data_IF_993946823502
#
_entry.id   IF_993946823502
#
_cell.length_a   1.000
_cell.length_b   1.000
_cell.length_c   1.000
_cell.angle_alpha   90.00
_cell.angle_beta   90.00
_cell.angle_gamma   90.00
#
_symmetry.space_group_name_H-M   'P 1'
#
loop_
_entity.id
_entity.type
_entity.pdbx_description
1 polymer ?
#
# COMPACT_ATOMS: atom_id res chain seq x y z
N UNK A 1 -24.54 -18.50 -7.51
CA UNK A 1 -24.34 -17.06 -7.91
C UNK A 1 -23.15 -16.32 -8.27
N UNK A 2 -22.59 -15.97 -9.76
CA UNK A 2 -21.38 -15.69 -10.05
C UNK A 2 -21.50 -13.43 -9.52
N UNK A 3 -20.93 -13.32 -8.65
CA UNK A 3 -20.65 -12.60 -8.02
C UNK A 3 -20.05 -11.81 -9.54
N UNK A 4 -20.72 -10.41 -10.32
CA UNK A 4 -19.55 -10.02 -11.24
C UNK A 4 -18.36 -9.71 -10.89
N UNK A 5 -17.51 -9.53 -11.59
CA UNK A 5 -16.12 -8.90 -11.35
C UNK A 5 -16.07 -7.78 -11.23
N UNK A 6 -17.72 -6.92 -11.49
CA UNK A 6 -17.62 -5.09 -11.27
C UNK A 6 -18.11 -4.96 -9.84
N UNK A 7 -18.86 -6.10 -9.11
CA UNK A 7 -19.78 -5.71 -8.56
C UNK A 7 -18.18 -5.81 -6.68
N UNK A 8 -17.67 -7.27 -7.05
CA UNK A 8 -16.37 -7.52 -6.32
C UNK A 8 -15.42 -6.12 -6.49
N UNK A 9 -14.47 -5.28 -7.60
CA UNK A 9 -14.39 -4.22 -7.75
C UNK A 9 -14.76 -3.26 -7.02
N UNK A 10 -16.01 -2.79 -6.92
CA UNK A 10 -16.72 -2.09 -6.37
C UNK A 10 -17.07 -2.23 -4.71
N UNK A 11 -16.86 -3.66 -4.52
CA UNK A 11 -16.70 -3.90 -2.67
C UNK A 11 -15.41 -3.53 -2.05
N UNK A 12 -14.29 -3.58 -3.24
CA UNK A 12 -12.94 -3.57 -2.73
C UNK A 12 -12.73 -2.00 -2.45
N UNK A 13 -13.36 -1.35 -3.64
CA UNK A 13 -12.87 -0.27 -3.50
C UNK A 13 -13.71 0.45 -2.15
N UNK A 14 -15.03 0.18 -1.88
CA UNK A 14 -16.08 1.28 -0.51
C UNK A 14 -14.94 0.42 0.39
N UNK A 15 -14.33 -0.67 0.54
CA UNK A 15 -13.87 -1.42 1.64
C UNK A 15 -12.41 -0.57 2.03
N UNK A 16 -11.62 -0.11 1.12
CA UNK A 16 -10.48 0.95 0.91
C UNK A 16 -11.17 2.31 1.58
N UNK A 17 -12.07 2.80 0.80
CA UNK A 17 -12.11 3.99 1.50
C UNK A 17 -12.92 4.04 2.76
N UNK A 18 -13.68 3.79 3.14
CA UNK A 18 -14.43 3.45 4.78
C UNK A 18 -13.05 3.45 5.45
N UNK A 19 -12.06 2.18 5.49
CA UNK A 19 -11.42 1.82 6.06
C UNK A 19 -10.08 3.05 6.24
N UNK A 20 -9.55 3.11 5.62
CA UNK A 20 -8.66 4.85 5.10
C UNK A 20 -8.93 5.62 5.60
N UNK A 21 -10.31 6.08 5.50
CA UNK A 21 -10.97 7.60 5.82
C UNK A 21 -11.59 7.31 7.33
N UNK A 22 -11.46 6.61 7.60
CA UNK A 22 -12.04 6.18 9.48
C UNK A 22 -10.80 6.42 9.72
N UNK A 23 -9.28 6.29 9.21
CA UNK A 23 -8.09 6.22 10.08
C UNK A 23 -7.80 7.70 9.62
N UNK A 24 -8.30 8.49 9.44
CA UNK A 24 -8.15 10.10 8.84
C UNK A 24 -6.77 10.49 8.03
N UNK A 25 -7.13 9.11 6.74
CA UNK A 25 -6.84 9.41 5.16
C UNK A 25 -7.28 10.38 4.80
N UNK A 26 -6.73 11.13 3.83
CA UNK A 26 -7.57 12.06 2.79
C UNK A 26 -7.34 11.29 1.37
N UNK A 27 -8.60 11.64 0.96
CA UNK A 27 -8.86 11.13 -0.82
C UNK A 27 -7.87 12.29 -1.65
N UNK A 28 -7.48 12.30 -2.50
CA UNK A 28 -6.82 13.71 -3.31
C UNK A 28 -8.34 14.12 -4.06
N UNK A 29 -7.82 15.17 -4.07
CA UNK A 29 -9.38 15.80 -5.15
C UNK A 29 -9.00 15.87 -6.43
N UNK A 30 -7.63 15.32 -6.76
CA UNK A 30 -7.51 14.48 -7.95
C UNK A 30 -8.25 13.57 -8.40
N UNK A 31 -8.42 12.99 -7.60
CA UNK A 31 -8.77 11.07 -7.47
C UNK A 31 -9.87 11.41 -7.08
N UNK A 32 -10.74 12.08 -6.31
CA UNK A 32 -12.46 12.47 -5.93
C UNK A 32 -12.74 12.47 -7.79
N UNK A 33 -12.69 13.56 -8.25
CA UNK A 33 -12.33 14.29 -9.46
C UNK A 33 -12.99 12.78 -10.78
N UNK A 34 -11.86 11.85 -10.60
CA UNK A 34 -11.69 10.86 -11.39
C UNK A 34 -12.34 9.20 -11.14
N UNK A 35 -12.77 9.61 -9.59
CA UNK A 35 -12.87 8.01 -8.51
C UNK A 35 -11.90 7.47 -8.68
N UNK A 36 -10.74 7.79 -8.57
CA UNK A 36 -9.78 7.00 -8.50
C UNK A 36 -9.77 6.84 -6.97
N UNK A 37 -8.77 5.62 -6.32
CA UNK A 37 -9.21 5.64 -5.10
C UNK A 37 -7.84 5.39 -4.84
N UNK A 38 -7.26 6.74 -5.05
CA UNK A 38 -6.15 7.16 -4.22
C UNK A 38 -5.65 8.15 -2.88
N UNK A 39 -5.40 7.93 -2.21
CA UNK A 39 -5.65 8.14 -0.57
C UNK A 39 -3.91 8.52 -0.38
N UNK A 40 -4.04 10.19 0.71
CA UNK A 40 -2.56 10.00 1.49
C UNK A 40 -3.30 10.30 2.59
N UNK A 41 -1.99 10.28 3.45
CA UNK A 41 -2.02 9.97 4.82
C UNK A 41 -0.28 11.63 5.05
N UNK A 42 -0.34 12.26 5.75
CA UNK A 42 0.41 13.02 6.48
C UNK A 42 0.67 12.94 7.99
N UNK A 43 1.77 12.45 8.24
CA UNK A 43 2.21 12.47 9.77
C UNK A 43 2.80 13.65 10.15
N UNK A 44 3.34 14.60 9.56
CA UNK A 44 4.38 15.27 9.36
C UNK A 44 5.79 15.15 9.20
N UNK A 45 6.26 14.41 9.40
CA UNK A 45 7.72 13.59 8.92
C UNK A 45 7.68 12.71 7.53
N UNK A 46 6.88 11.97 6.96
CA UNK A 46 6.48 11.32 6.00
C UNK A 46 4.48 11.37 5.33
N UNK A 47 4.81 11.53 4.14
CA UNK A 47 3.85 11.38 3.18
C UNK A 47 3.37 10.06 2.92
N UNK A 48 2.52 9.21 3.36
CA UNK A 48 2.07 8.37 2.74
C UNK A 48 1.27 8.36 1.45
N UNK A 49 1.15 7.52 0.46
CA UNK A 49 0.04 7.37 -0.71
C UNK A 49 -0.46 5.94 -0.72
N UNK A 50 -1.72 5.52 -1.07
CA UNK A 50 -1.81 4.70 -1.07
C UNK A 50 -3.10 4.68 -2.62
N UNK A 51 -3.06 3.95 -3.79
CA UNK A 51 -3.80 4.24 -5.04
C UNK A 51 -4.17 2.41 -5.00
N UNK A 52 -4.89 2.03 -5.34
CA UNK A 52 -6.02 1.26 -5.84
C UNK A 52 -6.08 0.89 -7.37
N UNK A 53 -5.24 0.34 -8.12
CA UNK A 53 -5.83 -0.09 -9.69
C UNK A 53 -6.85 -1.24 -9.10
N UNK A 54 -8.11 -0.91 -9.63
CA UNK A 54 -9.42 -1.84 -10.03
C UNK A 54 -8.84 -2.44 -11.59
N UNK A 55 -8.70 -2.28 -11.99
CA UNK A 55 -7.95 -2.81 -13.93
C UNK A 55 -7.12 -3.96 -13.71
N UNK A 56 -6.50 -3.50 -12.52
CA UNK A 56 -4.73 -4.80 -12.54
C UNK A 56 -5.08 -5.33 -11.13
N UNK A 57 -5.52 -5.16 -10.11
CA UNK A 57 -5.81 -5.83 -9.16
C UNK A 57 -4.45 -5.56 -8.30
N UNK A 58 -3.90 -4.77 -7.89
CA UNK A 58 -2.54 -4.27 -7.30
C UNK A 58 -2.86 -2.56 -6.59
N UNK A 59 -2.40 -2.64 -5.30
CA UNK A 59 -2.39 -1.61 -5.11
C UNK A 59 -0.87 -0.53 -4.87
N UNK A 60 -0.58 0.83 -5.26
CA UNK A 60 0.56 1.28 -4.89
C UNK A 60 0.64 1.46 -3.69
N UNK A 61 1.66 1.88 -3.05
CA UNK A 61 2.28 2.09 -1.33
C UNK A 61 3.51 3.23 -1.58
N UNK A 62 3.26 4.81 -1.52
CA UNK A 62 4.26 5.57 -1.87
C UNK A 62 5.08 6.08 0.10
N UNK A 63 6.07 6.23 0.00
CA UNK A 63 6.30 7.24 1.14
C UNK A 63 6.99 8.16 0.22
N UNK A 64 6.83 9.71 0.07
CA UNK A 64 7.64 10.98 0.05
C UNK A 64 7.70 11.55 1.51
N UNK A 65 9.18 11.94 0.94
CA UNK A 65 9.42 12.70 2.37
C UNK A 65 10.67 14.03 1.75
N UNK A 66 10.90 14.73 1.87
CA UNK A 66 12.14 16.13 1.41
C UNK A 66 12.81 15.27 0.55
N UNK A 67 13.58 14.18 1.40
CA UNK A 67 15.20 13.33 0.88
C UNK A 67 15.12 12.37 0.65
N UNK A 68 13.61 11.28 0.38
CA UNK A 68 13.55 10.08 -0.33
C UNK A 68 11.96 10.11 -0.25
N UNK A 69 12.01 9.37 -1.78
CA UNK A 69 10.51 8.39 -2.19
C UNK A 69 11.00 7.08 -2.71
N UNK A 70 9.70 6.64 -2.14
CA UNK A 70 10.06 4.85 -2.54
C UNK A 70 8.47 4.73 -2.81
N UNK A 71 8.76 3.92 -3.75
CA UNK A 71 7.32 3.38 -3.91
C UNK A 71 7.10 1.54 -3.75
N UNK A 72 6.59 1.10 -3.35
CA UNK A 72 6.04 -0.85 -3.74
C UNK A 72 4.17 -0.71 -4.79
N UNK A 73 5.07 -1.95 -5.40
CA UNK A 73 3.05 -2.22 -5.73
C UNK A 73 3.11 -3.36 -4.78
N UNK A 74 2.08 -3.90 -4.47
CA UNK A 74 1.60 -4.96 -3.76
C UNK A 74 -0.01 -5.22 -4.89
N UNK A 75 0.36 -6.94 -4.57
CA UNK A 75 -0.70 -7.64 -4.81
C UNK A 75 -1.19 -8.48 -3.23
N UNK A 76 -2.50 -8.45 -3.13
CA UNK A 76 -3.26 -8.65 -2.12
C UNK A 76 -3.84 -9.80 -2.14
N UNK A 77 -4.64 -9.88 -3.47
CA UNK A 77 -5.45 -11.29 -3.40
C UNK A 77 -6.48 -11.25 -2.87
N UNK A 78 -6.97 -12.39 -1.51
CA UNK A 78 -7.78 -12.39 -0.42
C UNK A 78 -7.32 -11.55 0.54
N UNK A 79 -6.43 -11.10 0.75
CA UNK A 79 -5.76 -10.25 2.39
C UNK A 79 -5.54 -9.08 2.10
N UNK A 80 -6.96 -8.49 1.55
CA UNK A 80 -7.11 -6.61 1.50
C UNK A 80 -6.76 -6.53 2.62
N UNK A 81 -7.90 -7.30 3.93
CA UNK A 81 -8.03 -6.50 5.57
C UNK A 81 -6.32 -6.48 5.92
N UNK A 82 -5.24 -7.31 5.71
CA UNK A 82 -4.78 -8.08 6.39
C UNK A 82 -3.29 -6.63 5.59
N UNK A 83 -3.56 -5.78 4.28
CA UNK A 83 -2.57 -4.90 4.25
C UNK A 83 -2.99 -3.53 4.17
N UNK A 84 -4.44 -3.36 4.49
CA UNK A 84 -5.16 -2.07 5.09
C UNK A 84 -3.95 -1.97 6.41
N UNK A 85 -4.60 -3.14 7.62
CA UNK A 85 -3.95 -3.63 8.67
C UNK A 85 -2.62 -3.12 9.05
N UNK A 86 -1.91 -3.50 8.19
CA UNK A 86 -0.20 -3.36 7.91
C UNK A 86 -0.12 -1.67 8.09
N UNK A 87 -1.06 -1.05 6.51
CA UNK A 87 -0.55 0.40 6.42
C UNK A 87 -0.74 1.56 7.41
N UNK A 88 -2.59 1.04 8.40
CA UNK A 88 -2.94 1.81 9.26
C UNK A 88 -1.78 1.81 10.37
N UNK A 89 -1.37 0.33 10.69
CA UNK A 89 -0.49 0.07 11.81
C UNK A 89 0.73 1.47 12.09
N UNK A 90 0.96 1.27 10.87
CA UNK A 90 2.52 2.29 10.87
C UNK A 90 1.94 3.54 10.35
N UNK A 91 0.92 4.04 9.64
CA UNK A 91 0.90 5.45 9.58
C UNK A 91 1.34 6.72 10.40
N UNK A 92 1.02 6.34 11.51
CA UNK A 92 1.51 7.19 12.72
C UNK A 92 3.03 7.49 13.17
N UNK A 93 3.66 6.56 12.39
CA UNK A 93 5.25 6.35 12.91
C UNK A 93 6.17 5.92 11.82
N UNK A 94 5.75 6.11 10.35
CA UNK A 94 6.23 5.90 9.50
C UNK A 94 7.03 7.04 8.85
N UNK A 95 8.39 7.00 8.98
CA UNK A 95 9.58 8.01 8.67
C UNK A 95 10.52 7.42 7.78
N UNK A 96 11.52 7.55 6.70
CA UNK A 96 12.46 7.05 5.97
C UNK A 96 13.09 6.27 6.70
N UNK A 97 13.69 5.95 7.25
CA UNK A 97 14.50 5.12 8.32
C UNK A 97 13.58 4.00 9.21
N UNK A 98 12.28 4.18 8.71
CA UNK A 98 11.36 2.75 9.29
C UNK A 98 10.59 1.94 8.10
N UNK A 99 11.15 2.35 6.71
CA UNK A 99 10.84 2.21 5.12
C UNK A 99 10.86 1.02 5.40
N UNK A 100 12.00 0.31 5.31
CA UNK A 100 12.47 -1.09 5.24
C UNK A 100 12.11 -2.00 6.56
N UNK A 101 11.77 -1.40 7.57
CA UNK A 101 10.87 -1.93 8.61
C UNK A 101 9.48 -2.41 8.81
N UNK A 102 8.86 -1.51 7.83
CA UNK A 102 7.60 -1.18 7.31
C UNK A 102 7.60 -2.14 5.90
N UNK A 103 8.49 -2.73 4.93
CA UNK A 103 8.54 -3.45 3.81
C UNK A 103 8.40 -5.14 4.38
N UNK A 104 9.32 -5.06 5.47
CA UNK A 104 9.34 -6.54 6.09
C UNK A 104 7.73 -7.15 6.83
N UNK A 105 7.63 -5.71 7.35
CA UNK A 105 5.57 -5.90 8.04
C UNK A 105 4.63 -6.46 7.11
N UNK A 106 5.09 -5.95 5.81
CA UNK A 106 3.99 -6.32 4.30
C UNK A 106 4.48 -7.29 3.90
N UNK A 107 6.13 -8.10 4.19
CA UNK A 107 6.58 -9.16 3.74
C UNK A 107 6.06 -10.35 4.44
N UNK A 108 5.57 -10.29 5.76
CA UNK A 108 4.97 -10.95 6.69
C UNK A 108 3.61 -11.67 6.55
N UNK A 109 2.95 -11.05 5.68
CA UNK A 109 1.66 -11.18 5.37
C UNK A 109 1.75 -11.80 3.57
N UNK A 110 1.29 -12.78 3.32
CA UNK A 110 0.91 -13.58 2.27
C UNK A 110 0.61 -12.39 1.04
N UNK A 111 0.86 -11.61 0.94
CA UNK A 111 1.06 -10.49 -0.08
C UNK A 111 2.30 -10.86 -1.35
N UNK A 112 2.14 -10.46 -2.35
CA UNK A 112 3.35 -10.07 -3.38
C UNK A 112 3.87 -8.94 -3.29
N UNK A 113 4.68 -9.04 -2.68
CA UNK A 113 5.44 -7.24 -2.70
C UNK A 113 6.28 -6.74 -3.59
N UNK A 114 5.98 -5.92 -4.31
CA UNK A 114 7.35 -5.48 -5.72
C UNK A 114 7.88 -4.45 -5.29
N UNK A 115 8.76 -3.96 -5.36
CA UNK A 115 9.53 -2.42 -5.55
C UNK A 115 9.45 -2.16 -6.70
N UNK A 116 9.43 -0.70 -6.98
CA UNK A 116 9.63 0.22 -8.22
C UNK A 116 11.15 0.40 -8.05
N UNK A 117 11.50 -0.13 -9.50
CA UNK A 117 13.03 0.60 -9.47
C UNK A 117 13.54 1.27 -10.53
N UNK A 118 12.99 2.34 -10.59
CA UNK A 118 13.12 2.99 -12.23
C UNK A 118 12.34 3.72 -12.21
N UNK A 119 12.85 4.71 -13.56
CA UNK A 119 11.69 6.02 -13.78
C UNK A 119 10.48 5.59 -14.29
N UNK A 120 10.34 4.56 -14.62
CA UNK A 120 9.13 3.56 -14.95
C UNK A 120 8.65 2.90 -14.05
N UNK A 121 7.39 2.89 -13.77
CA UNK A 121 6.58 1.68 -13.12
C UNK A 121 6.01 0.11 -13.06
N UNK A 122 7.02 0.25 -14.70
CA UNK A 122 7.24 -1.15 -15.09
C UNK A 122 8.38 -1.89 -14.67
N UNK A 123 9.07 -0.94 -13.88
CA UNK A 123 10.31 -1.65 -13.35
C UNK A 123 10.01 -2.33 -12.02
N UNK A 124 9.96 -3.71 -11.69
CA UNK A 124 9.19 -4.08 -10.84
C UNK A 124 10.39 -5.33 -10.19
N UNK A 125 10.95 -5.09 -9.33
CA UNK A 125 11.88 -6.31 -8.32
C UNK A 125 10.73 -6.84 -7.13
N UNK A 126 10.69 -8.17 -7.62
CA UNK A 126 9.81 -9.25 -6.61
C UNK A 126 10.83 -9.25 -5.43
N UNK A 127 10.03 -8.56 -4.09
CA UNK A 127 10.83 -8.56 -3.05
C UNK A 127 10.56 -10.00 -1.60
N UNK A 128 11.23 -10.19 -1.89
CA UNK A 128 11.15 -11.71 -0.45
C UNK A 128 11.37 -11.45 0.99
N UNK A 129 11.05 -11.98 1.71
CA UNK A 129 11.14 -11.81 3.24
C UNK A 129 12.44 -12.14 3.54
N UNK A 130 13.75 -11.22 3.98
CA UNK A 130 14.54 -11.70 4.53
C UNK A 130 14.67 -12.65 5.38
N UNK A 131 14.51 -13.84 5.48
CA UNK A 131 14.68 -15.29 6.21
C UNK A 131 15.81 -14.73 6.96
N UNK A 132 15.85 -13.94 7.82
CA UNK A 132 17.01 -13.58 8.93
C UNK A 132 16.51 -14.44 10.17
N UNK A 133 16.22 -15.61 10.24
CA UNK A 133 16.29 -16.20 11.80
C UNK A 133 17.87 -17.13 11.86
N UNK A 134 18.57 -16.27 12.23
CA UNK A 134 19.78 -16.21 13.01
C UNK A 134 19.73 -15.77 14.36
N UNK A 135 19.09 -16.02 15.36
CA UNK A 135 19.75 -15.89 16.71
C UNK A 135 20.53 -16.97 17.07
N UNK A 136 21.70 -16.95 16.90
CA UNK A 136 23.06 -18.02 17.43
C UNK A 136 23.27 -17.23 18.56
N UNK A 137 23.21 -18.10 19.82
CA UNK A 137 23.55 -17.59 21.19
C UNK A 137 24.70 -18.23 21.59
#
# INVERSE_FOLDING_TARGET
MSVSGQDQRQSIQERITDRLGAQGWFREAAAEKFDWPDFAFDNGRARMEFFYSAADDWVRLGILTDSQEGYLQVRFGEHLEALLDAVIAVQQELAPDCWDAFIEILLAVPLEVYAITGEDESDLVKLHSSGSFRAMG
#
